data_IF_971004362317
#
_entry.id   IF_971004362317
#
_cell.length_a   1.000
_cell.length_b   1.000
_cell.length_c   1.000
_cell.angle_alpha   90.00
_cell.angle_beta   90.00
_cell.angle_gamma   90.00
#
_symmetry.space_group_name_H-M   'P 1'
#
loop_
_entity.id
_entity.type
_entity.pdbx_description
1 polymer ?
#
# COMPACT_ATOMS: atom_id res chain seq x y z
N UNK A 1 24.86 -26.30 -39.57
CA UNK A 1 23.79 -26.56 -39.21
C UNK A 1 22.25 -25.16 -39.60
N UNK A 2 21.69 -25.17 -40.18
CA UNK A 2 21.23 -23.90 -40.07
C UNK A 2 20.50 -23.65 -39.27
N UNK A 3 20.22 -22.44 -38.31
CA UNK A 3 19.25 -22.10 -37.35
C UNK A 3 18.03 -21.89 -38.01
N UNK A 4 16.81 -22.46 -36.98
CA UNK A 4 15.74 -21.67 -37.67
C UNK A 4 14.92 -20.54 -37.13
N UNK A 5 15.73 -19.40 -37.56
CA UNK A 5 15.18 -18.08 -36.24
C UNK A 5 13.58 -18.27 -35.83
N UNK A 6 12.63 -18.06 -37.01
CA UNK A 6 11.38 -17.87 -37.09
C UNK A 6 10.94 -18.94 -35.93
N UNK A 7 11.18 -20.12 -35.97
CA UNK A 7 11.28 -21.14 -34.95
C UNK A 7 11.37 -20.88 -33.55
N UNK A 8 11.98 -20.35 -33.52
CA UNK A 8 12.80 -20.41 -31.88
C UNK A 8 11.94 -18.73 -31.65
N UNK A 9 12.05 -17.66 -32.42
CA UNK A 9 10.90 -16.95 -32.08
C UNK A 9 9.45 -16.69 -31.59
N UNK A 10 9.03 -17.92 -32.19
CA UNK A 10 7.94 -18.00 -32.13
C UNK A 10 7.47 -18.95 -30.62
N UNK A 11 8.74 -19.96 -30.10
CA UNK A 11 8.72 -20.81 -29.09
C UNK A 11 8.63 -19.59 -28.47
N UNK A 12 9.89 -18.50 -28.21
CA UNK A 12 9.79 -17.44 -27.36
C UNK A 12 8.55 -16.66 -27.02
N UNK A 13 8.03 -16.43 -28.13
CA UNK A 13 6.54 -15.69 -27.81
C UNK A 13 5.42 -16.65 -26.90
N UNK A 14 5.36 -17.91 -27.22
CA UNK A 14 4.66 -18.81 -26.66
C UNK A 14 5.02 -18.72 -25.49
N UNK A 15 6.12 -19.05 -25.03
CA UNK A 15 6.82 -19.31 -23.13
C UNK A 15 6.60 -17.69 -22.99
N UNK A 16 6.44 -16.83 -23.46
CA UNK A 16 6.69 -15.46 -22.32
C UNK A 16 4.90 -15.29 -22.26
N UNK A 17 3.95 -15.63 -23.18
CA UNK A 17 2.66 -15.64 -23.37
C UNK A 17 1.83 -16.61 -22.02
N UNK A 18 2.59 -17.62 -22.10
CA UNK A 18 2.53 -18.91 -21.35
C UNK A 18 2.93 -18.15 -19.75
N UNK A 19 3.51 -18.11 -19.88
CA UNK A 19 4.33 -16.90 -18.15
C UNK A 19 3.59 -15.92 -17.74
N UNK A 20 3.21 -15.39 -18.79
CA UNK A 20 2.68 -14.14 -18.28
C UNK A 20 1.47 -14.30 -18.02
N UNK A 21 0.31 -15.38 -18.40
CA UNK A 21 -0.92 -15.76 -18.25
C UNK A 21 -0.96 -16.55 -16.97
N UNK A 22 -0.09 -17.09 -16.53
CA UNK A 22 0.20 -17.89 -15.60
C UNK A 22 0.63 -17.48 -14.41
N UNK A 23 1.26 -16.05 -14.42
CA UNK A 23 1.56 -15.19 -13.13
C UNK A 23 0.02 -14.51 -12.49
N UNK A 24 -0.71 -14.13 -14.06
CA UNK A 24 -1.47 -13.51 -13.71
C UNK A 24 -2.52 -14.09 -13.37
N UNK A 25 -3.16 -15.85 -12.97
CA UNK A 25 -3.67 -16.48 -12.98
C UNK A 25 -3.02 -16.23 -11.36
N UNK A 26 -2.35 -17.01 -10.95
CA UNK A 26 -1.65 -17.05 -9.23
C UNK A 26 -1.40 -15.94 -8.76
N UNK A 27 -1.67 -14.54 -8.91
CA UNK A 27 -2.17 -13.47 -8.22
C UNK A 27 -3.23 -13.58 -8.59
N UNK A 28 -4.34 -13.59 -9.00
CA UNK A 28 -5.85 -13.89 -8.86
C UNK A 28 -6.23 -14.74 -7.53
N UNK A 29 -5.41 -15.91 -7.59
CA UNK A 29 -6.11 -17.34 -6.69
C UNK A 29 -5.05 -16.82 -5.62
N UNK A 30 -3.97 -15.97 -5.13
CA UNK A 30 -3.09 -15.62 -4.20
C UNK A 30 -3.85 -14.71 -3.18
N UNK A 31 -4.26 -13.93 -3.61
CA UNK A 31 -4.64 -12.23 -3.23
C UNK A 31 -6.42 -12.34 -3.41
N UNK A 32 -6.72 -12.49 -1.82
CA UNK A 32 -7.97 -11.81 -1.80
C UNK A 32 -8.07 -10.46 -1.40
N UNK A 33 -9.08 -10.51 -2.00
CA UNK A 33 -9.32 -8.76 -2.03
C UNK A 33 -10.30 -8.18 -0.75
N UNK A 34 -9.60 -7.49 -0.07
CA UNK A 34 -10.07 -6.51 0.92
C UNK A 34 -10.68 -5.90 0.42
N UNK A 35 -12.10 -5.58 1.30
CA UNK A 35 -12.67 -4.56 1.23
C UNK A 35 -11.51 -3.18 1.65
N UNK A 36 -11.62 -1.44 0.65
CA UNK A 36 -11.05 -0.59 1.15
C UNK A 36 -10.43 -0.46 2.34
N UNK A 37 -9.41 -0.55 2.76
CA UNK A 37 -9.32 0.31 4.67
C UNK A 37 -9.85 1.69 4.75
N UNK A 38 -10.49 1.60 5.51
CA UNK A 38 -11.29 2.86 6.43
C UNK A 38 -10.72 3.28 7.97
N UNK A 39 -10.70 4.58 8.14
CA UNK A 39 -10.12 5.12 9.68
C UNK A 39 -11.13 6.22 9.61
N UNK A 40 -11.82 6.20 10.98
CA UNK A 40 -12.60 7.03 11.24
C UNK A 40 -12.12 8.42 11.60
N UNK A 41 -12.12 9.68 12.56
CA UNK A 41 -11.54 10.86 12.60
C UNK A 41 -11.27 10.24 14.20
N UNK A 42 -12.23 9.83 14.94
CA UNK A 42 -11.81 9.27 16.48
C UNK A 42 -11.00 8.71 16.55
N UNK A 43 -10.49 7.18 15.69
CA UNK A 43 -10.07 6.56 15.09
C UNK A 43 -8.39 6.94 14.97
N UNK A 44 -8.56 8.14 14.47
CA UNK A 44 -7.25 8.19 14.29
C UNK A 44 -6.32 8.99 14.81
N UNK A 45 -7.14 10.15 15.79
CA UNK A 45 -6.42 10.57 17.13
C UNK A 45 -5.85 9.20 18.07
N UNK A 46 -6.88 8.41 18.08
CA UNK A 46 -6.53 7.61 19.47
C UNK A 46 -5.48 6.72 19.01
N UNK A 47 -4.99 6.48 17.38
CA UNK A 47 -3.83 5.97 17.13
C UNK A 47 -2.32 6.35 17.39
N UNK A 48 -2.65 8.10 17.01
CA UNK A 48 -1.62 9.16 16.69
C UNK A 48 -1.25 9.21 18.57
N UNK A 49 -2.34 9.55 19.48
CA UNK A 49 -2.04 9.50 21.10
C UNK A 49 -1.77 7.92 21.48
N UNK A 50 -2.01 7.10 21.37
CA UNK A 50 -0.94 5.79 21.55
C UNK A 50 0.15 5.66 21.54
N UNK A 51 0.70 6.06 19.95
CA UNK A 51 1.83 6.48 19.48
C UNK A 51 2.90 7.55 20.09
N UNK A 52 2.21 8.28 21.39
CA UNK A 52 2.38 9.34 21.80
C UNK A 52 3.52 10.78 20.61
N UNK A 53 2.82 10.37 19.32
CA UNK A 53 3.45 11.37 18.17
C UNK A 53 2.38 12.98 18.25
N UNK A 54 3.23 14.00 18.25
CA UNK A 54 2.46 15.16 17.74
C UNK A 54 1.99 14.59 16.37
N UNK A 55 0.79 15.76 16.06
CA UNK A 55 0.30 16.09 15.06
C UNK A 55 1.23 16.04 13.37
N UNK A 56 2.25 17.14 13.87
CA UNK A 56 3.16 17.25 12.97
C UNK A 56 3.93 16.20 12.89
N UNK A 57 4.71 15.58 13.85
CA UNK A 57 5.62 14.48 13.25
C UNK A 57 4.76 13.19 12.79
N UNK A 58 3.63 13.20 13.40
CA UNK A 58 2.97 12.52 12.87
C UNK A 58 2.82 12.01 11.11
N UNK A 59 2.02 13.52 11.07
CA UNK A 59 2.18 14.01 8.99
C UNK A 59 3.60 13.28 8.59
N UNK A 60 4.33 13.87 9.02
CA UNK A 60 5.95 13.53 8.48
C UNK A 60 5.89 12.07 8.41
N UNK A 61 5.74 11.31 9.40
CA UNK A 61 5.55 10.13 9.06
C UNK A 61 5.24 9.60 7.66
N UNK A 62 3.60 10.16 7.96
CA UNK A 62 2.83 9.52 6.82
C UNK A 62 2.97 10.17 5.48
N UNK A 63 3.87 11.31 5.33
CA UNK A 63 3.82 11.91 4.21
C UNK A 63 2.87 12.77 3.58
N UNK A 64 2.39 13.32 4.65
CA UNK A 64 0.95 14.02 4.55
C UNK A 64 1.55 15.33 5.19
N UNK A 65 0.51 16.91 4.45
CA UNK A 65 0.64 17.89 5.05
C UNK A 65 -0.32 18.08 6.51
N UNK A 66 0.47 18.52 7.32
CA UNK A 66 0.03 19.04 8.83
C UNK A 66 -1.87 18.91 8.76
N UNK A 67 -1.88 19.83 7.52
CA UNK A 67 -3.51 20.75 7.83
C UNK A 67 -4.33 19.87 7.09
N UNK A 68 -3.85 18.27 6.44
CA UNK A 68 -4.50 17.80 6.08
C UNK A 68 -4.85 16.36 6.77
N UNK A 69 -3.72 16.38 7.76
CA UNK A 69 -3.92 14.87 8.85
C UNK A 69 -4.83 16.39 9.71
N UNK A 70 -4.94 17.51 9.94
CA UNK A 70 -5.84 17.85 11.18
C UNK A 70 -7.08 17.81 10.31
N UNK A 71 -7.53 17.55 9.26
CA UNK A 71 -9.05 17.89 8.44
C UNK A 71 -9.44 16.39 8.88
N UNK A 72 -8.62 15.22 8.59
CA UNK A 72 -8.76 14.02 8.88
C UNK A 72 -9.17 13.64 10.50
N UNK A 73 -8.65 14.76 10.90
CA UNK A 73 -8.51 14.27 13.00
C UNK A 73 -10.19 15.31 13.49
N UNK A 74 -10.25 16.15 12.57
CA UNK A 74 -11.74 16.65 13.12
C UNK A 74 -12.63 16.24 12.09
N UNK A 75 -12.74 15.29 11.29
CA UNK A 75 -13.92 14.91 10.50
C UNK A 75 -14.11 15.87 9.32
N UNK A 76 -12.90 16.50 8.76
CA UNK A 76 -13.96 17.81 7.34
C UNK A 76 -13.03 16.95 6.44
N UNK A 77 -12.51 15.63 5.91
CA UNK A 77 -12.08 15.32 5.28
C UNK A 77 -11.62 13.79 5.57
N UNK A 78 -11.71 12.83 4.85
CA UNK A 78 -11.43 11.19 4.94
C UNK A 78 -10.05 11.10 4.35
N UNK A 79 -9.40 9.91 5.21
CA UNK A 79 -7.99 9.46 4.60
C UNK A 79 -8.72 9.09 3.22
N UNK A 80 -7.72 8.58 2.00
CA UNK A 80 -8.04 7.71 1.27
C UNK A 80 -8.01 6.46 1.46
N UNK A 81 -7.72 5.23 0.68
CA UNK A 81 -7.45 3.98 0.82
C UNK A 81 -6.44 3.48 1.41
N UNK A 82 -5.15 4.55 0.88
CA UNK A 82 -3.57 4.19 1.04
C UNK A 82 -3.25 4.64 2.01
N UNK A 83 -3.29 6.24 2.47
CA UNK A 83 -3.49 6.31 3.99
C UNK A 83 -4.07 5.49 4.88
N UNK A 84 -5.47 5.61 4.57
CA UNK A 84 -5.47 5.05 5.73
C UNK A 84 -5.50 2.87 5.93
N UNK A 85 -5.10 2.49 4.73
CA UNK A 85 -3.93 1.73 5.17
C UNK A 85 -3.28 1.67 5.92
N UNK A 86 -2.10 2.65 5.80
CA UNK A 86 -0.86 3.11 5.91
C UNK A 86 -1.13 3.37 7.79
N UNK A 87 -1.94 4.24 7.76
CA UNK A 87 -2.53 4.45 9.54
C UNK A 87 -2.98 2.84 9.95
N UNK A 88 -3.85 1.97 9.68
CA UNK A 88 -4.06 0.61 9.80
C UNK A 88 -2.92 -0.29 10.28
N UNK A 89 -1.84 -0.38 9.44
CA UNK A 89 -0.61 -0.68 9.67
C UNK A 89 0.27 -0.25 10.74
N UNK A 90 0.63 0.87 10.98
CA UNK A 90 1.15 1.60 11.97
C UNK A 90 0.27 1.64 13.54
N UNK A 91 -0.88 1.16 13.29
CA UNK A 91 -1.70 0.88 14.75
C UNK A 91 -1.45 -0.22 14.89
N UNK A 92 -1.57 -1.15 13.96
CA UNK A 92 -1.10 -2.63 14.63
C UNK A 92 0.11 -3.10 14.72
N UNK A 93 1.48 -2.42 14.31
CA UNK A 93 2.58 -2.42 14.18
C UNK A 93 3.30 -1.28 14.36
N UNK A 94 3.24 -0.51 15.93
CA UNK A 94 4.26 0.73 15.76
C UNK A 94 5.07 0.97 15.51
N UNK A 95 6.19 -0.42 15.54
CA UNK A 95 7.50 0.11 15.23
C UNK A 95 7.59 0.36 13.74
N UNK A 96 6.93 0.12 13.00
CA UNK A 96 6.33 0.76 11.41
C UNK A 96 7.00 2.19 11.48
N UNK A 97 6.55 2.87 12.44
CA UNK A 97 7.25 4.73 12.72
C UNK A 97 8.43 4.68 12.18
N UNK A 98 9.59 3.68 12.77
CA UNK A 98 10.63 3.51 12.57
C UNK A 98 11.01 3.14 11.27
N UNK A 99 10.64 2.43 10.69
CA UNK A 99 11.06 1.95 8.82
C UNK A 99 10.27 2.90 8.55
N UNK A 100 9.31 3.82 8.28
CA UNK A 100 8.87 4.79 7.97
C UNK A 100 10.22 6.28 7.34
N UNK A 101 10.04 6.47 9.06
CA UNK A 101 11.24 7.16 8.99
C UNK A 101 12.98 6.95 8.40
N UNK A 102 12.97 5.47 8.17
CA UNK A 102 14.56 5.09 7.36
C UNK A 102 13.76 4.98 5.97
N UNK A 103 12.94 5.20 5.30
CA UNK A 103 12.23 5.31 4.38
C UNK A 103 11.86 6.81 3.57
#
# INVERSE_FOLDING_TARGET
MKRNVFSELTEGFDALKAEREGKVTLRNHAVKRKPAAAVTAKELVSIRQSLKLSRAVFARYLRANERTLENWEQGRAKPNAQAALLIRLVARYPDTVKRLAAV
#
